data_IF_510458879633
#
_entry.id   IF_510458879633
#
_cell.length_a   1.000
_cell.length_b   1.000
_cell.length_c   1.000
_cell.angle_alpha   90.00
_cell.angle_beta   90.00
_cell.angle_gamma   90.00
#
_symmetry.space_group_name_H-M   'P 1'
#
loop_
_entity.id
_entity.type
_entity.pdbx_description
1 polymer ?
#
# COMPACT_ATOMS: atom_id res chain seq x y z
N UNK A 1 -14.01 -18.22 2.26
CA UNK A 1 -14.31 -17.76 3.12
C UNK A 1 -13.03 -16.64 3.42
N UNK A 2 -12.70 -15.73 3.66
CA UNK A 2 -11.50 -15.40 4.41
C UNK A 2 -11.93 -15.55 5.88
N UNK A 3 -10.28 -15.58 6.25
CA UNK A 3 -10.09 -16.19 7.56
C UNK A 3 -10.00 -15.63 8.66
N UNK A 4 -10.22 -15.68 10.09
CA UNK A 4 -9.69 -14.40 10.92
C UNK A 4 -8.33 -13.85 11.01
N UNK A 5 -7.49 -15.08 10.32
CA UNK A 5 -6.11 -15.09 10.03
C UNK A 5 -5.62 -14.05 8.61
N UNK A 6 -6.42 -13.68 7.87
CA UNK A 6 -6.54 -12.66 6.56
C UNK A 6 -6.75 -11.18 7.32
N UNK A 7 -7.78 -11.09 8.15
CA UNK A 7 -7.47 -9.90 8.84
C UNK A 7 -6.97 -9.23 9.26
N UNK A 8 -6.29 -10.62 10.30
CA UNK A 8 -5.37 -10.21 11.30
C UNK A 8 -3.80 -10.19 10.44
N UNK A 9 -3.32 -10.80 9.56
CA UNK A 9 -2.09 -10.42 9.27
C UNK A 9 -1.86 -9.82 7.63
N UNK A 10 -3.13 -9.79 6.83
CA UNK A 10 -2.94 -8.85 5.90
C UNK A 10 -2.46 -7.25 5.74
N UNK A 11 -2.83 -6.68 6.91
CA UNK A 11 -2.61 -5.63 7.24
C UNK A 11 -0.86 -5.16 7.58
N UNK A 12 -0.19 -6.10 8.28
CA UNK A 12 1.04 -6.77 8.89
C UNK A 12 1.62 -7.01 7.65
N UNK A 13 1.26 -7.42 6.87
CA UNK A 13 2.21 -8.46 5.03
C UNK A 13 2.08 -7.16 4.44
N UNK A 14 0.90 -6.64 4.21
CA UNK A 14 1.23 -5.31 3.53
C UNK A 14 1.73 -4.01 3.91
N UNK A 15 2.23 -3.90 5.45
CA UNK A 15 2.71 -3.04 5.88
C UNK A 15 4.09 -3.54 5.56
N UNK A 16 4.68 -4.48 5.58
CA UNK A 16 6.16 -5.21 5.69
C UNK A 16 6.73 -4.78 4.13
N UNK A 17 5.88 -5.26 3.15
CA UNK A 17 6.27 -5.27 1.79
C UNK A 17 5.98 -3.99 1.30
N UNK A 18 4.93 -3.15 1.78
CA UNK A 18 5.15 -1.53 1.78
C UNK A 18 6.11 -0.89 2.08
N UNK A 19 6.95 -1.44 3.62
CA UNK A 19 7.68 -0.70 3.80
C UNK A 19 9.60 -1.26 3.03
N UNK A 20 9.58 -2.69 2.62
CA UNK A 20 10.49 -3.11 1.90
C UNK A 20 10.73 -2.45 0.83
N UNK A 21 9.57 -2.06 -0.23
CA UNK A 21 9.43 -1.73 -1.73
C UNK A 21 9.54 -0.77 -1.48
N UNK A 22 9.09 0.81 -0.28
CA UNK A 22 9.30 1.69 -0.05
C UNK A 22 10.74 2.44 -0.18
N UNK A 23 11.64 1.52 0.98
CA UNK A 23 13.12 1.37 0.98
C UNK A 23 13.98 1.04 -0.14
N UNK A 24 13.80 -0.13 -0.41
CA UNK A 24 14.49 -0.20 -1.92
C UNK A 24 13.81 0.55 -2.96
N UNK A 25 13.11 1.49 -3.41
CA UNK A 25 12.66 2.14 -4.19
C UNK A 25 13.64 4.02 -3.66
N UNK A 26 13.53 4.01 -2.73
CA UNK A 26 14.08 4.96 -2.10
C UNK A 26 15.63 4.88 -1.95
N UNK A 27 15.88 3.49 -2.02
CA UNK A 27 17.78 4.06 -1.73
C UNK A 27 18.13 3.54 -3.41
N UNK A 28 17.33 2.93 -3.70
CA UNK A 28 18.42 2.37 -5.76
C UNK A 28 17.51 3.03 -6.85
N UNK A 29 15.99 2.99 -6.58
CA UNK A 29 15.51 3.83 -7.83
C UNK A 29 15.61 5.57 -7.88
N UNK A 30 15.49 5.86 -6.89
CA UNK A 30 15.40 7.34 -6.43
C UNK A 30 13.91 8.26 -6.25
N UNK A 31 13.83 8.98 -6.11
CA UNK A 31 12.71 9.41 -5.90
C UNK A 31 11.73 9.82 -6.91
N UNK A 32 12.24 9.36 -8.66
CA UNK A 32 11.03 9.11 -9.49
C UNK A 32 10.75 8.10 -9.36
N UNK A 33 11.49 7.06 -9.12
CA UNK A 33 10.85 5.24 -8.57
C UNK A 33 9.85 5.16 -7.36
N UNK A 34 10.15 5.98 -6.46
CA UNK A 34 9.02 5.96 -5.44
C UNK A 34 7.95 6.93 -5.96
N UNK A 35 8.44 7.76 -6.45
CA UNK A 35 7.02 8.51 -6.84
C UNK A 35 5.91 7.63 -7.14
N UNK A 36 6.55 6.88 -8.30
CA UNK A 36 5.70 5.86 -9.47
C UNK A 36 4.95 4.39 -8.39
N UNK A 37 5.88 4.33 -7.20
CA UNK A 37 5.30 3.11 -6.81
C UNK A 37 4.02 3.65 -5.57
N UNK A 38 4.32 5.02 -5.34
CA UNK A 38 3.17 5.62 -4.54
C UNK A 38 1.70 5.69 -5.74
N UNK A 39 2.43 6.20 -6.91
CA UNK A 39 1.46 6.69 -7.81
C UNK A 39 0.24 5.46 -8.07
N UNK A 40 1.44 4.16 -8.41
CA UNK A 40 0.61 2.96 -8.64
C UNK A 40 -0.19 2.38 -7.21
N UNK A 41 0.19 2.57 -6.02
CA UNK A 41 -0.56 2.09 -5.45
C UNK A 41 -1.56 3.01 -4.56
N UNK A 42 -1.95 4.23 -4.55
CA UNK A 42 -3.21 5.55 -4.94
C UNK A 42 -3.63 4.73 -5.92
N UNK A 43 -3.71 4.45 -7.25
CA UNK A 43 -4.40 4.51 -8.21
C UNK A 43 -5.16 2.79 -8.13
N UNK A 44 -4.49 1.92 -7.53
CA UNK A 44 -5.14 0.73 -7.35
C UNK A 44 -6.16 1.47 -5.86
N UNK A 45 -5.45 2.00 -4.62
CA UNK A 45 -6.67 2.32 -3.79
C UNK A 45 -7.93 2.93 -4.72
N UNK A 46 -7.62 3.81 -5.38
CA UNK A 46 -8.48 4.61 -6.32
C UNK A 46 -10.01 3.83 -7.16
N UNK A 47 -9.16 2.33 -7.35
CA UNK A 47 -10.41 1.75 -7.99
C UNK A 47 -10.77 0.70 -7.37
N UNK A 48 -10.40 0.39 -6.04
CA UNK A 48 -10.89 0.34 -5.03
C UNK A 48 -12.40 0.95 -4.56
N UNK A 49 -11.53 2.21 -4.40
CA UNK A 49 -13.31 3.44 -4.13
C UNK A 49 -13.77 3.17 -5.17
N UNK A 50 -13.88 2.98 -6.28
CA UNK A 50 -14.40 2.91 -7.27
C UNK A 50 -15.84 1.67 -7.28
N UNK A 51 -15.17 0.62 -6.90
CA UNK A 51 -15.69 -0.36 -7.15
C UNK A 51 -16.76 -0.63 -5.85
N UNK A 52 -16.12 0.74 -4.56
CA UNK A 52 -16.81 -0.10 -3.91
C UNK A 52 -17.99 1.35 -3.57
N UNK A 53 -18.01 2.48 -4.49
CA UNK A 53 -19.72 3.33 -4.63
C UNK A 53 -20.29 3.14 -5.62
N UNK A 54 -19.75 1.65 -6.34
CA UNK A 54 -20.54 1.01 -7.31
C UNK A 54 -21.57 -0.10 -6.43
N UNK A 55 -21.95 -0.25 -5.74
CA UNK A 55 -22.26 -1.41 -4.94
C UNK A 55 -23.19 -0.99 -4.20
N UNK A 56 -24.55 -1.21 -4.50
CA UNK A 56 -25.76 -1.19 -4.26
C UNK A 56 -26.30 -1.79 -2.66
N UNK A 57 -27.95 -0.99 -2.68
CA UNK A 57 -27.89 -1.32 -1.45
C UNK A 57 -28.79 -2.80 -1.50
N UNK A 58 -28.00 -3.28 -0.19
CA UNK A 58 -28.56 -4.80 -0.36
C UNK A 58 -27.79 -5.79 -0.83
N UNK A 59 -26.71 -5.38 -1.16
CA UNK A 59 -25.17 -5.67 -1.57
C UNK A 59 -24.17 -5.96 -1.30
N UNK A 60 -24.65 -5.58 0.05
CA UNK A 60 -23.30 -5.61 1.74
C UNK A 60 -21.93 -6.51 1.98
N UNK A 61 -22.50 -7.33 1.18
CA UNK A 61 -21.36 -8.45 1.84
C UNK A 61 -20.18 -8.70 0.42
N UNK A 62 -20.59 -8.20 -0.77
CA UNK A 62 -19.77 -7.96 -1.82
C UNK A 62 -19.06 -6.57 -1.84
N UNK A 63 -19.08 -5.56 -0.47
CA UNK A 63 -18.58 -4.95 -0.67
C UNK A 63 -16.86 -4.78 0.79
N UNK A 64 -17.25 -5.68 1.54
CA UNK A 64 -16.51 -6.61 2.50
C UNK A 64 -14.99 -7.08 1.50
N UNK A 65 -14.81 -7.36 0.51
CA UNK A 65 -13.61 -7.99 0.13
C UNK A 65 -12.64 -6.68 -0.10
N UNK A 66 -13.62 -5.84 -1.45
CA UNK A 66 -12.90 -4.27 -1.75
C UNK A 66 -11.81 -3.25 -0.03
N UNK A 67 -13.01 -3.41 0.68
CA UNK A 67 -13.19 -2.74 1.41
C UNK A 67 -11.78 -3.28 2.43
N UNK A 68 -11.89 -4.67 2.58
CA UNK A 68 -10.61 -5.13 2.88
C UNK A 68 -9.52 -5.44 2.39
N UNK A 69 -9.52 -4.63 1.23
CA UNK A 69 -8.26 -4.77 0.54
C UNK A 69 -8.03 -2.97 1.23
N UNK A 70 -9.02 -2.40 0.87
CA UNK A 70 -8.78 -1.46 0.77
C UNK A 70 -7.63 -0.73 2.36
N UNK A 71 -8.38 -1.01 3.02
CA UNK A 71 -7.53 -0.69 4.68
C UNK A 71 -6.80 -1.44 5.17
N UNK A 72 -6.61 -2.74 4.98
CA UNK A 72 -5.63 -3.74 4.95
C UNK A 72 -4.72 -3.89 4.24
N UNK A 73 -4.68 -3.64 2.84
CA UNK A 73 -4.21 -3.74 1.55
C UNK A 73 -3.54 -2.55 1.69
N UNK A 74 -4.26 -1.56 0.45
CA UNK A 74 -3.17 -0.70 0.16
C UNK A 74 -3.17 0.48 1.19
N UNK A 75 -3.46 0.78 1.92
CA UNK A 75 -3.20 1.72 3.24
C UNK A 75 -2.30 1.55 4.07
N UNK A 76 -1.83 0.23 4.40
CA UNK A 76 -0.96 0.10 5.14
C UNK A 76 0.23 -0.31 4.30
N UNK A 77 0.44 -0.66 2.96
CA UNK A 77 1.48 -0.61 2.10
C UNK A 77 1.60 0.99 1.81
N UNK A 78 1.00 1.94 1.32
CA UNK A 78 1.50 3.40 1.33
C UNK A 78 2.02 4.10 2.24
N UNK A 79 1.36 3.78 3.47
CA UNK A 79 1.99 4.64 5.14
C UNK A 79 3.53 3.44 4.92
N UNK A 80 3.78 2.41 4.98
CA UNK A 80 5.16 1.74 4.88
C UNK A 80 6.09 2.74 3.56
N UNK A 81 5.40 2.07 2.65
CA UNK A 81 6.14 2.43 1.39
C UNK A 81 6.72 4.11 1.42
N UNK A 82 5.97 5.10 1.92
CA UNK A 82 5.84 6.65 2.27
C UNK A 82 7.58 6.31 2.98
N UNK A 83 7.07 5.64 4.32
CA UNK A 83 8.34 5.66 5.71
C UNK A 83 9.53 4.99 4.81
N UNK A 84 9.35 3.89 4.45
CA UNK A 84 10.51 2.76 3.94
C UNK A 84 11.70 4.11 2.76
N UNK A 85 10.70 4.56 2.02
CA UNK A 85 10.95 5.45 0.94
C UNK A 85 11.86 6.93 1.72
N UNK A 86 11.60 7.35 2.86
CA UNK A 86 12.40 8.79 3.00
C UNK A 86 13.39 7.79 3.88
N UNK A 87 13.56 6.53 4.39
CA UNK A 87 14.53 6.00 5.04
C UNK A 87 16.02 5.45 3.79
N UNK A 88 15.18 5.21 3.05
CA UNK A 88 15.96 4.65 1.65
C UNK A 88 16.53 5.86 1.16
N UNK A 89 16.04 6.81 0.83
CA UNK A 89 16.72 7.70 0.45
C UNK A 89 17.46 8.72 1.46
N UNK A 90 17.14 8.97 2.59
CA UNK A 90 18.42 9.30 3.64
C UNK A 90 19.44 8.76 3.33
N UNK A 91 19.71 7.50 3.64
CA UNK A 91 20.84 6.91 3.45
C UNK A 91 21.21 6.69 2.00
N UNK A 92 20.94 6.65 1.12
CA UNK A 92 21.26 6.73 -0.27
C UNK A 92 22.21 8.45 -0.31
N UNK A 93 21.28 9.25 -0.42
CA UNK A 93 22.20 10.86 0.54
C UNK A 93 23.47 10.50 0.53
N UNK A 94 23.43 9.89 1.94
CA UNK A 94 24.68 9.80 2.86
C UNK A 94 25.65 9.05 2.29
N UNK A 95 25.49 7.91 1.03
CA UNK A 95 26.06 7.20 1.11
C UNK A 95 27.36 8.11 -0.30
N UNK A 96 26.76 9.29 -0.88
CA UNK A 96 26.68 9.93 -2.13
C UNK A 96 27.44 10.71 -1.79
N UNK A 97 27.35 11.06 -0.25
CA UNK A 97 28.47 12.40 0.20
C UNK A 97 29.80 12.28 1.22
#
# INVERSE_FOLDING_TARGET
MASVATFAYLPILSFLLGAAAGFTAGRWLGLRGLLWLIGLASAAGLALIVVLAGIGTGEEEQAFGPLVWLTAGVLPFLFAAIMGGVGGRSLAVRADA
#
